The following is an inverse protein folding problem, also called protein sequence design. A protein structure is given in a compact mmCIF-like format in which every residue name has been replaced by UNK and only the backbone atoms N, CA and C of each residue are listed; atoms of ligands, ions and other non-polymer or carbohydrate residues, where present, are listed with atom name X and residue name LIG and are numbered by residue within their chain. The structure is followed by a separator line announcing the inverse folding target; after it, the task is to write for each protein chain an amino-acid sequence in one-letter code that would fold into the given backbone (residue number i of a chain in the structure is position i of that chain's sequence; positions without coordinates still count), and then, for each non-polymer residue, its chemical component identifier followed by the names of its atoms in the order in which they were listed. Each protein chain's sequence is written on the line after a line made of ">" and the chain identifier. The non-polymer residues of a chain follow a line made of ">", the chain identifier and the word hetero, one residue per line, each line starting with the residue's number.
data_IF_077747498194
#
_entry.id   IF_077747498194
#
_cell.length_a   1.000
_cell.length_b   1.000
_cell.length_c   1.000
_cell.angle_alpha   90.00
_cell.angle_beta   90.00
_cell.angle_gamma   90.00
#
_symmetry.space_group_name_H-M   'P 1'
#
loop_
_entity.id
_entity.type
_entity.pdbx_description
1 polymer ?
#
# COMPACT_ATOMS: atom_id res chain seq x y z
N UNK A 1 4.57 -18.96 35.44
CA UNK A 1 5.50 -18.05 34.20
C UNK A 1 5.76 -16.84 34.83
N UNK A 2 6.94 -16.26 34.69
CA UNK A 2 7.47 -15.29 35.09
C UNK A 2 7.96 -14.09 33.65
N UNK A 3 7.51 -13.12 33.29
CA UNK A 3 7.72 -12.17 32.47
C UNK A 3 8.34 -11.23 32.53
N UNK A 4 9.55 -11.09 31.93
CA UNK A 4 10.31 -9.75 32.19
C UNK A 4 10.61 -9.09 30.76
N UNK A 5 9.59 -7.83 30.77
CA UNK A 5 11.27 -7.16 30.03
C UNK A 5 12.21 -6.77 29.95
N UNK A 6 13.34 -6.97 28.43
CA UNK A 6 14.38 -6.72 29.08
C UNK A 6 14.20 -5.61 27.47
N UNK A 7 15.13 -4.41 27.57
CA UNK A 7 15.11 -3.62 26.62
C UNK A 7 14.02 -3.38 25.88
N UNK A 8 13.67 -4.38 24.58
CA UNK A 8 12.26 -4.04 23.82
C UNK A 8 12.19 -5.46 23.41
N UNK A 9 12.80 -6.76 24.27
CA UNK A 9 12.34 -8.00 24.07
C UNK A 9 11.75 -8.48 25.57
N UNK A 10 9.91 -8.93 24.86
CA UNK A 10 9.29 -9.42 26.37
C UNK A 10 9.79 -11.03 26.44
N UNK A 11 10.61 -11.13 27.33
CA UNK A 11 10.89 -12.95 27.57
C UNK A 11 9.88 -13.17 28.74
N UNK A 12 9.60 -14.70 28.30
CA UNK A 12 8.81 -14.99 29.02
C UNK A 12 9.76 -16.81 29.55
N UNK A 13 9.38 -16.80 31.07
CA UNK A 13 10.37 -17.39 31.68
C UNK A 13 9.17 -18.67 32.59
N UNK A 14 9.46 -19.77 32.19
CA UNK A 14 8.53 -20.96 32.41
C UNK A 14 8.77 -21.14 33.59
N UNK A 15 8.42 -21.42 34.91
CA UNK A 15 8.31 -21.76 35.90
C UNK A 15 8.35 -23.14 36.64
N UNK A 16 7.33 -23.84 35.30
CA UNK A 16 6.77 -25.12 35.91
C UNK A 16 6.92 -26.36 34.66
N UNK A 17 6.85 -27.20 34.94
CA UNK A 17 7.09 -28.63 33.78
C UNK A 17 5.94 -28.39 32.62
N UNK A 18 4.75 -28.02 33.30
CA UNK A 18 3.66 -27.51 32.17
C UNK A 18 3.75 -26.25 31.36
N UNK A 19 3.83 -25.41 31.98
CA UNK A 19 4.61 -23.99 31.06
C UNK A 19 5.59 -24.59 30.25
N UNK A 20 6.78 -24.88 30.46
CA UNK A 20 7.69 -25.36 29.71
C UNK A 20 7.30 -26.33 28.31
N UNK A 21 6.10 -27.38 28.77
CA UNK A 21 5.54 -27.87 27.63
C UNK A 21 4.72 -27.29 26.66
N UNK A 22 3.95 -26.55 27.19
CA UNK A 22 2.91 -25.74 26.65
C UNK A 22 4.05 -23.97 25.60
N UNK A 23 4.92 -23.99 26.17
CA UNK A 23 5.96 -23.10 25.50
C UNK A 23 6.47 -23.59 24.65
N UNK A 24 7.23 -24.85 24.26
CA UNK A 24 7.69 -25.58 23.51
C UNK A 24 6.69 -25.67 22.58
N UNK A 25 5.44 -26.74 22.76
CA UNK A 25 4.29 -26.23 21.72
C UNK A 25 4.19 -25.30 20.97
N UNK A 26 3.87 -24.12 21.91
CA UNK A 26 3.76 -22.77 21.12
C UNK A 26 4.94 -22.55 20.45
N UNK A 27 5.64 -22.78 20.51
CA UNK A 27 7.37 -22.17 19.61
C UNK A 27 7.62 -23.36 18.95
N UNK A 28 7.05 -24.15 18.45
CA UNK A 28 7.47 -25.48 17.45
C UNK A 28 6.17 -25.22 16.04
N UNK A 29 4.73 -24.61 16.85
CA UNK A 29 3.94 -24.33 15.90
C UNK A 29 4.01 -23.31 15.13
N UNK A 30 4.39 -22.13 15.77
CA UNK A 30 4.49 -20.55 15.82
C UNK A 30 5.68 -19.66 16.10
N UNK A 31 7.11 -20.35 15.62
CA UNK A 31 8.21 -20.24 15.71
C UNK A 31 8.90 -18.70 14.89
N UNK A 32 7.89 -18.53 13.18
CA UNK A 32 7.68 -17.02 12.80
C UNK A 32 7.05 -16.52 12.48
N UNK A 33 6.34 -16.70 13.33
CA UNK A 33 4.69 -15.64 13.41
C UNK A 33 4.94 -14.56 14.40
N UNK A 34 4.48 -13.27 14.27
CA UNK A 34 4.71 -12.30 14.27
C UNK A 34 3.45 -11.77 15.58
N UNK A 35 3.92 -11.17 16.67
CA UNK A 35 3.05 -10.84 17.70
C UNK A 35 2.98 -9.21 18.03
N UNK A 36 1.51 -8.46 18.54
CA UNK A 36 1.26 -7.49 18.68
C UNK A 36 1.13 -7.42 20.03
N UNK A 37 1.54 -6.05 21.02
CA UNK A 37 1.05 -6.30 22.42
C UNK A 37 0.04 -5.16 22.25
N UNK A 38 -1.14 -5.61 22.91
CA UNK A 38 -2.19 -4.72 22.91
C UNK A 38 -2.86 -4.70 24.08
N UNK A 39 -2.90 -3.26 24.93
CA UNK A 39 -3.50 -3.27 26.31
C UNK A 39 -4.78 -3.32 26.12
N UNK A 40 -5.97 -4.39 27.28
CA UNK A 40 -6.81 -4.55 27.57
C UNK A 40 -7.49 -3.35 28.60
N UNK A 41 -9.33 -3.38 28.44
CA UNK A 41 -9.88 -2.75 29.47
C UNK A 41 -9.62 -2.61 31.06
N UNK A 42 -8.82 -4.10 31.33
CA UNK A 42 -8.28 -4.75 32.49
C UNK A 42 -6.94 -4.46 32.05
N UNK A 43 -5.97 -3.65 33.28
CA UNK A 43 -4.65 -3.56 32.98
C UNK A 43 -3.72 -4.52 32.68
N UNK A 44 -4.46 -5.53 32.22
CA UNK A 44 -3.55 -6.78 31.34
C UNK A 44 -3.09 -6.02 29.60
N UNK A 45 -2.42 -6.76 29.37
CA UNK A 45 -1.19 -7.11 28.34
C UNK A 45 -1.47 -8.20 27.58
N UNK A 46 -2.31 -7.95 26.23
CA UNK A 46 -2.10 -9.49 25.32
C UNK A 46 -1.32 -9.09 24.26
N UNK A 47 -0.97 -10.72 24.02
CA UNK A 47 -0.17 -10.47 22.74
C UNK A 47 -0.98 -11.35 21.96
N UNK A 48 -1.39 -10.72 20.78
CA UNK A 48 -2.21 -10.69 19.60
C UNK A 48 -1.23 -11.65 18.21
N UNK A 49 -1.40 -12.73 17.99
CA UNK A 49 -0.41 -13.30 16.78
C UNK A 49 -1.00 -12.71 15.65
N UNK A 50 -0.42 -12.23 14.81
CA UNK A 50 -0.70 -11.74 13.77
C UNK A 50 -0.53 -12.61 12.61
N UNK A 51 0.02 -13.81 12.85
CA UNK A 51 0.08 -14.82 11.67
C UNK A 51 1.86 -14.81 11.37
N UNK A 52 2.38 -15.88 9.94
CA UNK A 52 3.54 -15.93 9.96
C UNK A 52 3.83 -14.83 8.93
N UNK A 53 4.25 -13.86 9.23
CA UNK A 53 4.92 -12.57 8.59
C UNK A 53 6.35 -12.30 8.83
N UNK A 54 7.06 -12.75 9.49
CA UNK A 54 8.53 -12.33 9.75
C UNK A 54 9.40 -12.83 8.20
N UNK A 55 9.05 -13.67 7.37
CA UNK A 55 9.80 -13.58 6.03
C UNK A 55 9.06 -12.42 4.92
N UNK A 56 7.81 -12.72 4.79
CA UNK A 56 7.24 -11.30 4.39
C UNK A 56 7.80 -10.31 4.82
N UNK A 57 7.92 -9.55 5.94
CA UNK A 57 8.08 -8.36 6.76
C UNK A 57 9.83 -8.12 6.34
N UNK A 58 10.25 -9.31 6.44
CA UNK A 58 12.32 -8.85 5.93
C UNK A 58 12.44 -7.97 4.73
N UNK A 59 11.97 -8.63 3.58
CA UNK A 59 12.14 -8.00 2.21
C UNK A 59 10.97 -6.73 1.81
N UNK A 60 11.32 -5.52 1.72
CA UNK A 60 10.35 -4.62 1.40
C UNK A 60 10.12 -5.04 -0.33
N UNK A 61 8.79 -4.57 -0.74
CA UNK A 61 8.60 -5.14 -2.11
C UNK A 61 8.49 -3.81 -3.25
N UNK A 62 9.31 -3.73 -3.68
CA UNK A 62 9.43 -2.61 -4.34
C UNK A 62 8.58 -2.49 -6.03
N UNK A 63 7.45 -1.45 -5.71
CA UNK A 63 6.52 -1.82 -6.73
C UNK A 63 6.64 -0.93 -8.27
N UNK A 64 7.50 -1.43 -8.67
CA UNK A 64 7.84 -0.76 -10.05
C UNK A 64 7.68 -1.57 -11.22
N UNK A 65 7.77 -0.82 -12.74
CA UNK A 65 7.25 -1.29 -13.73
C UNK A 65 8.08 -2.55 -14.35
N UNK A 66 9.41 -1.93 -13.92
CA UNK A 66 10.58 -3.24 -14.47
C UNK A 66 10.80 -4.29 -13.38
N UNK A 67 10.30 -4.49 -12.33
CA UNK A 67 10.19 -5.38 -11.33
C UNK A 67 10.24 -7.16 -11.66
N UNK A 68 11.05 -7.61 -11.67
CA UNK A 68 10.73 -9.24 -11.63
C UNK A 68 9.62 -10.02 -11.19
N UNK A 69 9.27 -9.13 -9.93
CA UNK A 69 8.18 -9.77 -9.43
C UNK A 69 6.58 -9.30 -9.96
N UNK A 70 6.11 -9.92 -10.47
CA UNK A 70 4.48 -9.39 -10.93
C UNK A 70 3.46 -9.22 -10.29
N UNK A 71 3.52 -9.57 -8.98
CA UNK A 71 2.62 -8.35 -7.80
C UNK A 71 3.43 -6.89 -8.21
N UNK A 72 4.77 -7.06 -7.56
CA UNK A 72 5.41 -5.42 -7.81
C UNK A 72 5.11 -4.36 -8.98
N UNK A 73 4.77 -5.37 -10.51
CA UNK A 73 4.39 -4.74 -11.66
C UNK A 73 3.15 -4.80 -11.36
N UNK A 74 2.34 -5.62 -10.92
CA UNK A 74 0.64 -5.35 -11.16
C UNK A 74 0.54 -4.05 -9.86
N UNK A 75 0.89 -3.74 -9.24
CA UNK A 75 0.73 -2.29 -7.99
C UNK A 75 1.11 -1.38 -8.75
N UNK A 76 2.20 -1.15 -9.43
CA UNK A 76 3.19 -0.24 -9.96
C UNK A 76 1.91 0.96 -10.51
N UNK A 77 2.14 2.32 -11.24
CA UNK A 77 1.58 3.20 -11.67
C UNK A 77 1.44 2.71 -13.21
N UNK A 78 2.40 2.22 -13.33
CA UNK A 78 2.51 2.03 -15.16
C UNK A 78 1.35 0.26 -15.46
N UNK A 79 0.92 -0.13 -14.70
CA UNK A 79 0.05 -1.23 -14.68
C UNK A 79 -0.68 -0.56 -15.62
N UNK A 80 -1.39 -1.69 -16.72
CA UNK A 80 -2.53 -1.59 -17.54
C UNK A 80 -3.64 -1.81 -16.65
N UNK A 81 -4.27 -1.18 -15.72
CA UNK A 81 -5.05 -1.70 -14.88
C UNK A 81 -6.40 -0.18 -14.99
N UNK A 82 -7.15 -0.49 -16.21
CA UNK A 82 -7.66 0.77 -16.16
C UNK A 82 -8.93 1.28 -15.54
N UNK A 83 -8.97 2.16 -14.63
CA UNK A 83 -10.41 2.58 -13.90
C UNK A 83 -11.26 4.34 -14.35
N UNK A 84 -11.96 4.24 -13.51
CA UNK A 84 -12.37 5.80 -14.08
C UNK A 84 -12.53 6.32 -12.74
N UNK A 85 -12.15 7.74 -12.85
CA UNK A 85 -12.43 8.99 -11.72
C UNK A 85 -12.89 10.36 -12.51
N UNK A 86 -13.91 10.75 -11.38
CA UNK A 86 -14.54 11.79 -11.68
C UNK A 86 -15.31 11.83 -13.26
N UNK A 87 -15.60 10.83 -13.48
CA UNK A 87 -16.25 10.60 -15.03
C UNK A 87 -15.76 10.03 -16.02
N UNK A 88 -14.30 9.87 -15.53
CA UNK A 88 -13.33 10.29 -16.78
C UNK A 88 -12.84 8.31 -16.59
N UNK A 89 -12.56 7.72 -17.76
CA UNK A 89 -11.20 6.16 -17.81
C UNK A 89 -10.01 6.88 -17.93
N UNK A 90 -9.24 6.19 -17.20
CA UNK A 90 -7.91 6.36 -16.95
C UNK A 90 -7.18 4.76 -17.54
N UNK A 91 -6.08 4.23 -18.43
CA UNK A 91 -5.72 3.30 -18.85
C UNK A 91 -4.83 2.71 -17.57
N UNK A 92 -3.62 3.72 -16.92
CA UNK A 92 -2.81 3.74 -16.05
C UNK A 92 -3.29 4.74 -14.99
N UNK A 93 -2.74 4.79 -13.75
CA UNK A 93 -2.45 5.82 -12.72
C UNK A 93 -1.68 6.54 -13.46
N UNK A 94 -0.62 6.46 -14.22
CA UNK A 94 0.22 6.96 -14.49
C UNK A 94 -0.37 7.93 -15.50
N UNK A 95 -1.16 7.60 -16.33
CA UNK A 95 -1.91 8.74 -17.63
C UNK A 95 -2.56 9.46 -16.30
N UNK A 96 -3.23 9.43 -15.61
CA UNK A 96 -3.94 10.38 -14.34
C UNK A 96 -3.02 11.15 -14.25
N UNK A 97 -2.11 11.25 -13.47
CA UNK A 97 -0.78 11.48 -12.76
C UNK A 97 -0.21 12.71 -14.19
N UNK A 98 0.43 12.22 -15.19
CA UNK A 98 0.91 12.79 -16.50
C UNK A 98 -0.04 13.99 -16.46
N UNK A 99 -1.28 13.43 -16.93
CA UNK A 99 -2.60 14.56 -17.09
C UNK A 99 -2.88 15.76 -16.30
N UNK A 100 -2.25 15.39 -15.03
CA UNK A 100 -2.28 16.95 -14.10
C UNK A 100 -1.62 17.68 -14.79
N UNK A 101 -0.73 17.64 -15.53
CA UNK A 101 0.52 19.00 -15.98
C UNK A 101 -0.35 20.03 -17.22
N UNK A 102 -1.39 19.05 -17.50
CA UNK A 102 -1.80 19.73 -18.66
C UNK A 102 -2.92 20.63 -17.89
N UNK A 103 -3.27 21.97 -18.95
CA UNK A 103 -4.56 22.73 -18.25
C UNK A 103 -5.48 22.15 -19.62
N UNK A 104 -5.43 21.88 -20.38
CA UNK A 104 -6.10 22.03 -21.70
C UNK A 104 -6.68 20.45 -21.65
N UNK A 105 -8.36 20.01 -21.40
CA UNK A 105 -8.49 18.87 -21.37
C UNK A 105 -9.06 18.20 -22.01
N UNK A 106 -8.79 18.35 -23.40
CA UNK A 106 -8.81 17.67 -25.11
C UNK A 106 -6.82 17.03 -24.39
N UNK A 107 -6.51 17.42 -24.08
CA UNK A 107 -5.06 17.03 -23.89
C UNK A 107 -4.68 15.99 -22.45
N UNK A 108 -5.48 16.33 -21.79
CA UNK A 108 -6.06 15.31 -20.63
C UNK A 108 -6.60 14.33 -21.13
N UNK A 109 -7.29 14.48 -21.77
CA UNK A 109 -7.94 13.29 -22.69
C UNK A 109 -7.22 12.36 -23.46
N UNK A 110 -6.53 12.62 -24.07
CA UNK A 110 -5.54 12.21 -24.99
C UNK A 110 -4.54 11.41 -23.65
N UNK A 111 -3.80 12.01 -23.04
CA UNK A 111 -3.14 11.30 -21.78
C UNK A 111 -3.70 10.18 -21.21
N UNK A 112 -5.06 10.27 -20.57
CA UNK A 112 -6.08 9.25 -20.07
C UNK A 112 -5.78 7.74 -21.09
N UNK A 113 -5.68 7.52 -21.76
CA UNK A 113 -5.86 6.43 -22.90
C UNK A 113 -4.12 5.66 -23.49
N UNK A 114 -2.76 6.76 -22.87
CA UNK A 114 -1.68 6.44 -23.37
C UNK A 114 -1.69 5.16 -21.60
N UNK A 115 -0.63 4.15 -22.29
CA UNK A 115 -0.05 3.28 -21.55
C UNK A 115 1.01 4.04 -20.49
N UNK A 116 1.22 3.46 -19.33
CA UNK A 116 2.33 4.07 -18.29
C UNK A 116 4.04 4.73 -19.19
N UNK A 117 4.52 4.11 -19.97
CA UNK A 117 5.44 4.90 -20.70
C UNK A 117 5.40 6.04 -21.31
N UNK A 118 4.37 5.61 -22.28
CA UNK A 118 4.15 6.66 -23.15
C UNK A 118 3.25 8.01 -22.42
N UNK A 119 2.55 7.92 -21.70
CA UNK A 119 2.03 8.75 -20.62
C UNK A 119 2.89 9.58 -20.22
N UNK A 120 3.82 8.70 -19.19
CA UNK A 120 5.34 9.71 -18.92
C UNK A 120 6.25 10.43 -19.70
N UNK A 121 6.47 9.58 -20.89
CA UNK A 121 7.42 10.64 -21.89
C UNK A 121 6.68 11.64 -21.98
N UNK A 122 5.63 11.87 -22.99
CA UNK A 122 4.82 13.00 -23.07
C UNK A 122 4.56 13.85 -21.78
N UNK A 123 3.97 14.21 -20.59
CA UNK A 123 4.53 14.58 -18.88
C UNK A 123 5.86 14.83 -18.83
N UNK A 124 7.07 14.06 -19.11
CA UNK A 124 8.03 15.08 -19.06
C UNK A 124 8.74 15.76 -20.13
N UNK A 125 7.84 16.20 -20.42
CA UNK A 125 8.21 17.10 -21.90
C UNK A 125 7.29 18.04 -21.26
N UNK A 126 5.93 17.71 -20.73
CA UNK A 126 5.27 19.24 -20.12
C UNK A 126 6.05 19.95 -18.79
N UNK A 127 6.04 19.11 -18.00
CA UNK A 127 7.01 19.25 -16.66
C UNK A 127 5.48 19.65 -15.65
N UNK A 128 6.04 20.01 -14.49
CA UNK A 128 4.48 21.01 -13.50
C UNK A 128 5.38 22.12 -13.67
N UNK A 129 3.90 22.81 -13.36
CA UNK A 129 3.85 24.34 -12.82
C UNK A 129 4.18 24.19 -11.44
N UNK A 130 3.88 25.72 -10.80
CA UNK A 130 3.78 25.59 -9.31
C UNK A 130 2.50 24.70 -8.61
N UNK A 131 1.20 25.27 -9.48
CA UNK A 131 0.10 24.47 -9.30
C UNK A 131 -0.50 23.58 -10.50
N UNK A 132 -1.46 22.97 -10.18
CA UNK A 132 -2.13 22.09 -11.20
C UNK A 132 -3.75 22.33 -10.75
N UNK A 133 -4.46 22.77 -11.52
CA UNK A 133 -5.77 22.88 -11.70
C UNK A 133 -6.21 21.62 -11.55
N UNK A 134 -7.49 21.21 -10.36
CA UNK A 134 -8.28 20.09 -10.92
C UNK A 134 -10.02 20.22 -10.37
N UNK A 135 -10.76 19.89 -11.21
CA UNK A 135 -12.23 19.94 -10.40
C UNK A 135 -11.91 21.56 -10.20
N UNK A 136 -11.58 22.41 -10.93
CA UNK A 136 -11.19 24.11 -10.77
C UNK A 136 -11.25 24.73 -9.43
N UNK A 137 -10.24 23.62 -8.71
CA UNK A 137 -9.31 24.31 -7.46
C UNK A 137 -7.69 24.18 -8.15
N UNK A 138 -7.42 25.28 -7.91
CA UNK A 138 -5.57 25.16 -7.90
C UNK A 138 -4.73 24.27 -6.78
N UNK A 139 -4.35 23.57 -7.31
CA UNK A 139 -3.63 22.77 -6.11
C UNK A 139 -2.11 22.90 -6.28
N UNK A 140 -1.33 23.29 -4.88
CA UNK A 140 -0.07 23.39 -4.87
C UNK A 140 0.89 21.89 -4.95
N UNK A 141 1.73 22.22 -6.26
CA UNK A 141 1.92 20.50 -6.55
C UNK A 141 3.59 20.42 -5.52
N UNK A 142 3.56 19.24 -5.09
CA UNK A 142 4.63 18.59 -4.14
C UNK A 142 3.79 18.53 -2.61
N UNK A 143 2.72 18.84 -2.41
CA UNK A 143 1.61 19.11 -1.46
C UNK A 143 0.93 18.05 -0.70
N UNK A 144 0.51 17.89 0.35
CA UNK A 144 -0.65 16.76 0.75
C UNK A 144 -2.16 16.52 0.06
N UNK A 145 -2.18 17.89 -0.13
CA UNK A 145 -3.11 18.10 -1.27
C UNK A 145 -3.24 17.46 -2.48
N UNK A 146 -1.91 17.92 -3.52
CA UNK A 146 -1.78 17.11 -4.93
C UNK A 146 -1.28 15.47 -4.29
N UNK A 147 -0.85 14.98 -3.27
CA UNK A 147 -0.99 13.81 -3.55
C UNK A 147 -2.56 12.91 -2.80
N UNK A 148 -2.88 13.63 -2.28
CA UNK A 148 -4.37 13.07 -2.47
C UNK A 148 -4.85 12.56 -3.78
N UNK A 149 -4.71 13.70 -4.73
CA UNK A 149 -4.83 12.96 -5.87
C UNK A 149 -4.50 11.36 -6.51
N UNK A 150 -2.99 11.69 -6.20
CA UNK A 150 -2.49 10.61 -6.79
C UNK A 150 -2.94 9.38 -5.83
N UNK A 151 -3.58 9.48 -4.57
CA UNK A 151 -3.97 8.75 -3.49
C UNK A 151 -5.36 8.43 -3.73
N UNK A 152 -6.25 9.03 -4.81
CA UNK A 152 -7.59 8.94 -5.44
C UNK A 152 -7.27 7.51 -6.49
N UNK A 153 -6.71 8.27 -7.49
CA UNK A 153 -6.34 7.44 -8.61
C UNK A 153 -5.82 5.90 -8.05
N UNK A 154 -4.63 5.83 -7.32
CA UNK A 154 -4.93 4.47 -6.42
C UNK A 154 -6.05 4.13 -6.10
N UNK A 155 -7.07 4.44 -5.57
CA UNK A 155 -8.15 3.66 -4.77
C UNK A 155 -8.67 3.40 -5.57
N UNK A 156 -9.35 4.51 -6.78
CA UNK A 156 -9.84 3.68 -7.63
C UNK A 156 -9.61 2.41 -9.04
N UNK A 157 -8.18 2.91 -9.13
CA UNK A 157 -8.06 1.42 -9.45
C UNK A 157 -7.50 -0.24 -8.91
N UNK A 158 -7.60 -0.33 -7.96
CA UNK A 158 -7.70 -0.89 -6.81
C UNK A 158 -9.04 -1.62 -6.38
N UNK A 159 -9.61 -0.40 -5.89
CA UNK A 159 -11.37 -0.93 -5.73
C UNK A 159 -12.14 -1.59 -6.84
N UNK A 160 -11.36 -0.65 -8.30
CA UNK A 160 -12.52 -1.38 -9.63
C UNK A 160 -11.74 -2.46 -10.42
N UNK A 161 -10.53 -2.66 -10.34
CA UNK A 161 -9.81 -3.81 -10.99
C UNK A 161 -9.07 -5.11 -10.21
N UNK A 162 -9.95 -6.17 -9.99
CA UNK A 162 -9.67 -7.15 -9.28
C UNK A 162 -8.64 -8.02 -9.40
N UNK A 163 -7.77 -8.07 -10.06
CA UNK A 163 -6.26 -8.90 -10.48
C UNK A 163 -5.35 -7.65 -9.91
N UNK A 164 -5.55 -5.99 -10.17
CA UNK A 164 -5.08 -5.17 -9.13
C UNK A 164 -5.15 -5.41 -7.55
N UNK A 165 -5.94 -5.53 -7.28
CA UNK A 165 -7.07 -5.30 -6.27
C UNK A 165 -6.25 -6.94 -5.24
N UNK A 166 -6.40 -8.07 -5.75
CA UNK A 166 -5.70 -9.09 -5.33
C UNK A 166 -4.06 -9.12 -5.31
N UNK A 167 -4.00 -8.31 -6.12
CA UNK A 167 -1.84 -8.37 -6.25
C UNK A 167 -1.76 -7.41 -4.81
N UNK A 168 -2.41 -6.42 -5.25
CA UNK A 168 -1.81 -5.33 -3.80
C UNK A 168 -2.05 -5.89 -1.98
N UNK A 169 -3.41 -6.63 -2.23
CA UNK A 169 -4.23 -7.47 -0.81
C UNK A 169 -3.01 -8.78 -0.43
N UNK A 170 -2.55 -9.27 -1.46
CA UNK A 170 -1.43 -10.03 -1.59
C UNK A 170 -0.48 -10.23 -0.61
N UNK A 171 0.15 -9.16 -0.94
CA UNK A 171 1.50 -8.57 0.25
C UNK A 171 0.94 -8.58 1.66
N UNK A 172 -0.02 -8.69 2.12
CA UNK A 172 -0.66 -8.70 3.76
C UNK A 172 0.20 -8.00 4.25
N UNK A 173 1.48 -7.62 5.42
CA UNK A 173 1.86 -6.83 5.91
C UNK A 173 3.43 -6.32 5.16
N UNK A 174 3.91 -7.01 4.25
CA UNK A 174 4.69 -6.84 3.51
C UNK A 174 5.10 -5.50 3.51
N UNK A 175 5.95 -4.52 3.82
CA UNK A 175 6.37 -3.38 3.12
C UNK A 175 6.35 -3.54 2.01
N UNK A 176 6.08 -2.02 1.42
CA UNK A 176 6.19 -1.58 0.34
C UNK A 176 7.18 -0.29 -0.08
N UNK A 177 7.63 -0.22 -0.81
CA UNK A 177 8.41 0.73 -1.38
C UNK A 177 8.34 1.03 -2.72
N UNK A 178 8.92 2.32 -3.31
CA UNK A 178 9.18 2.95 -4.53
C UNK A 178 10.25 3.26 -4.93
N UNK A 179 11.06 2.45 -4.84
CA UNK A 179 12.63 2.99 -5.19
C UNK A 179 13.34 2.86 -6.32
N UNK A 180 13.40 3.77 -7.78
CA UNK A 180 13.53 4.45 -8.49
C UNK A 180 14.63 4.96 -8.34
N UNK A 181 15.36 5.23 -10.16
CA UNK A 181 17.00 5.49 -9.88
C UNK A 181 16.98 6.94 -9.78
N UNK A 182 16.07 7.76 -10.17
CA UNK A 182 16.15 9.05 -9.69
C UNK A 182 14.57 9.86 -8.59
N UNK A 183 14.66 9.51 -7.60
CA UNK A 183 13.44 9.75 -6.93
C UNK A 183 12.71 11.16 -7.40
N UNK A 184 11.62 11.68 -7.25
CA UNK A 184 10.07 12.65 -7.45
C UNK A 184 10.40 13.31 -6.00
N UNK A 185 10.62 14.51 -7.29
CA UNK A 185 10.48 15.73 -6.37
C UNK A 185 8.83 16.43 -5.88
N UNK A 186 7.91 15.97 -6.61
CA UNK A 186 6.51 16.42 -6.40
C UNK A 186 5.88 15.34 -5.86
N UNK A 187 6.14 14.15 -5.86
CA UNK A 187 5.73 12.77 -5.00
C UNK A 187 6.92 11.77 -4.89
N UNK A 188 7.13 11.53 -3.63
CA UNK A 188 8.60 11.34 -3.05
C UNK A 188 8.34 9.59 -2.90
N UNK A 189 9.29 8.70 -3.09
CA UNK A 189 8.86 7.46 -3.59
C UNK A 189 8.15 6.78 -2.04
N UNK A 190 8.76 7.48 -1.06
CA UNK A 190 8.32 6.98 0.34
C UNK A 190 6.76 7.15 0.41
N UNK A 191 6.21 8.32 0.33
CA UNK A 191 4.72 8.85 -0.12
C UNK A 191 4.33 7.81 -0.70
N UNK A 192 4.46 7.57 -1.93
CA UNK A 192 4.15 6.36 -3.01
C UNK A 192 3.62 5.26 -2.29
N UNK A 193 5.02 4.69 -1.50
CA UNK A 193 4.58 3.29 -1.05
C UNK A 193 3.80 3.88 0.39
N UNK A 194 3.49 4.87 1.11
CA UNK A 194 2.74 4.85 2.26
C UNK A 194 1.04 4.74 1.43
N UNK A 195 0.90 5.80 0.37
CA UNK A 195 -0.11 5.65 -0.07
C UNK A 195 -0.82 4.09 -0.39
N UNK A 196 0.33 3.22 -1.64
CA UNK A 196 -0.37 1.65 -1.38
C UNK A 196 -0.67 0.94 -0.20
N UNK A 197 0.24 1.25 0.69
CA UNK A 197 0.24 0.84 2.38
C UNK A 197 -1.27 1.44 2.72
N UNK A 198 -1.94 2.20 2.83
CA UNK A 198 -3.05 2.88 3.23
C UNK A 198 -4.50 2.31 2.58
N UNK A 199 -3.75 1.96 1.32
CA UNK A 199 -5.23 1.67 0.28
C UNK A 199 -5.20 -0.25 0.29
N UNK A 200 -4.10 -0.55 0.91
CA UNK A 200 -4.06 -1.99 1.26
C UNK A 200 -4.64 -2.32 2.37
N UNK A 201 -4.48 -1.21 3.51
CA UNK A 201 -5.31 -1.49 4.59
C UNK A 201 -7.05 -1.12 4.40
N UNK A 202 -7.13 -0.05 3.99
CA UNK A 202 -8.58 -0.14 3.66
C UNK A 202 -9.39 -1.42 2.84
N UNK A 203 -8.94 -1.47 1.80
CA UNK A 203 -9.34 -2.91 1.19
C UNK A 203 -9.59 -4.19 2.13
N UNK A 204 -8.34 -4.60 2.72
CA UNK A 204 -8.51 -5.63 3.86
C UNK A 204 -9.73 -5.63 4.95
N UNK A 205 -9.67 -4.29 5.49
CA UNK A 205 -10.07 -3.71 6.89
C UNK A 205 -11.99 -4.31 5.69
N UNK A 206 -12.29 -3.59 4.96
CA UNK A 206 -13.30 -3.93 3.90
C UNK A 206 -13.88 -5.64 3.91
N UNK A 207 -13.04 -6.61 3.53
CA UNK A 207 -13.27 -7.51 3.16
C UNK A 207 -13.49 -8.25 4.88
N UNK A 208 -12.95 -8.58 5.40
CA UNK A 208 -13.16 -8.40 7.49
C UNK A 208 -14.02 -8.25 7.55
N UNK A 209 -15.21 -7.21 7.19
CA UNK A 209 -16.44 -6.18 7.25
C UNK A 209 -17.23 -7.38 6.69
N UNK A 210 -16.97 -7.36 6.05
CA UNK A 210 -17.99 -8.70 4.71
C UNK A 210 -18.14 -10.24 5.30
N UNK A 211 -17.30 -10.42 5.46
CA UNK A 211 -17.05 -11.70 5.99
C UNK A 211 -18.09 -11.76 7.88
N UNK A 212 -17.73 -10.70 8.33
CA UNK A 212 -18.78 -10.58 9.48
C UNK A 212 -19.99 -10.18 9.25
N UNK A 213 -20.69 -9.61 8.30
CA UNK A 213 -21.84 -9.63 7.61
C UNK A 213 -22.85 -10.95 6.87
N UNK A 214 -22.18 -11.84 6.38
CA UNK A 214 -22.99 -13.01 6.71
C UNK A 214 -22.96 -14.36 7.47
N UNK A 215 -23.84 -14.17 8.01
CA UNK A 215 -24.06 -15.11 9.14
C UNK A 215 -24.65 -16.32 8.43
N UNK A 216 -24.08 -17.56 8.36
CA UNK A 216 -24.28 -18.75 8.16
C UNK A 216 -25.90 -19.15 8.74
#
# INVERSE_FOLDING_TARGET
>A
MRVLLKDDVLVLIPETTGEKAEIAAWKSSRADHVFCLRSSESSNAELHQLGPRLEACREPLNAVSNSVDPIARMISNFAATPFELDGHRYRTVESFWQGLKFTDEHDRRRLADLDGPQARSEGDNQGYGATVNYGGEDIVVGTSAHWRLMERACRAKFEQNGEARAALVSTGERPLQHVVRRDSTTIPGVIMAQIWMRVRKRLRNAELQHSRSDPC
#
